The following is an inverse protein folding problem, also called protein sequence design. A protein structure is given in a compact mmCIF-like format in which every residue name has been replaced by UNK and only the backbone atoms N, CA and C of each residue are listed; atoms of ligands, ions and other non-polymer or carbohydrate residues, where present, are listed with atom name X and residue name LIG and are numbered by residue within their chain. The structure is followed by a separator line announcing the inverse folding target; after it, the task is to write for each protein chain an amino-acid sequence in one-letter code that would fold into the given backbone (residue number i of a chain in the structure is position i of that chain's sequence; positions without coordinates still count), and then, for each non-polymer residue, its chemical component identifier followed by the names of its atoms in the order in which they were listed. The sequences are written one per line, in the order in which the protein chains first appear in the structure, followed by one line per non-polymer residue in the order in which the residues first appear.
data_IF_692434973162
#
_entry.id   IF_692434973162
#
_cell.length_a   1.000
_cell.length_b   1.000
_cell.length_c   1.000
_cell.angle_alpha   90.00
_cell.angle_beta   90.00
_cell.angle_gamma   90.00
#
_symmetry.space_group_name_H-M   'P 1'
#
loop_
_entity.id
_entity.type
_entity.pdbx_description
1 polymer ?
#
# COMPACT_ATOMS: atom_id res chain seq x y z
N UNK A 1 -26.91 -50.20 3.14
CA UNK A 1 -26.66 -48.76 2.34
C UNK A 1 -26.07 -48.06 3.17
N UNK A 2 -24.56 -47.98 3.15
CA UNK A 2 -24.27 -47.26 4.25
C UNK A 2 -23.75 -46.02 4.14
N UNK A 3 -23.57 -45.35 5.58
CA UNK A 3 -22.84 -43.93 5.54
C UNK A 3 -23.22 -42.91 4.68
N UNK A 4 -24.18 -42.29 5.52
CA UNK A 4 -24.39 -40.30 5.23
C UNK A 4 -23.88 -40.10 6.86
N UNK A 5 -23.26 -40.50 7.33
CA UNK A 5 -22.27 -40.59 8.81
C UNK A 5 -21.19 -38.88 8.50
N UNK A 6 -21.85 -37.98 9.04
CA UNK A 6 -20.84 -36.74 9.65
C UNK A 6 -20.02 -36.59 9.24
N UNK A 7 -20.24 -35.39 8.46
CA UNK A 7 -19.24 -34.03 8.25
C UNK A 7 -19.25 -33.68 9.41
N UNK A 8 -18.43 -34.04 10.30
CA UNK A 8 -18.13 -33.51 10.76
C UNK A 8 -17.37 -31.86 10.81
N UNK A 9 -17.30 -31.29 11.81
CA UNK A 9 -16.68 -30.21 12.00
C UNK A 9 -15.01 -30.16 11.72
N UNK A 10 -15.25 -30.02 10.32
CA UNK A 10 -13.35 -29.82 9.75
C UNK A 10 -12.98 -28.82 10.72
N UNK A 11 -11.65 -29.02 11.68
CA UNK A 11 -11.10 -27.93 12.06
C UNK A 11 -10.52 -27.46 11.46
N UNK A 12 -10.44 -25.74 11.15
CA UNK A 12 -9.54 -25.23 10.26
C UNK A 12 -8.17 -25.08 10.69
N UNK A 13 -7.59 -26.19 9.32
CA UNK A 13 -6.28 -26.45 9.47
C UNK A 13 -5.54 -25.67 8.65
N UNK A 14 -4.38 -25.70 8.87
CA UNK A 14 -3.34 -24.59 7.55
C UNK A 14 -2.94 -25.91 6.43
N UNK A 15 -3.15 -25.50 5.26
CA UNK A 15 -2.77 -26.04 4.02
C UNK A 15 -1.70 -26.47 3.69
N UNK A 16 -1.20 -27.01 4.60
CA UNK A 16 0.31 -27.74 4.55
C UNK A 16 0.46 -29.12 2.97
N UNK A 17 0.13 -28.49 2.08
CA UNK A 17 0.62 -29.34 1.16
C UNK A 17 1.91 -28.82 0.53
N UNK A 18 2.02 -29.80 -0.96
CA UNK A 18 3.81 -29.25 -1.36
C UNK A 18 3.71 -27.55 -2.09
N UNK A 19 2.37 -27.12 -2.11
CA UNK A 19 2.24 -25.81 -2.62
C UNK A 19 2.09 -24.70 -1.42
N UNK A 20 1.45 -24.94 -0.49
CA UNK A 20 1.60 -24.27 0.78
C UNK A 20 2.96 -24.54 1.44
N UNK A 21 3.74 -25.18 1.17
CA UNK A 21 5.38 -25.48 2.03
C UNK A 21 6.01 -24.73 0.56
N UNK A 22 6.22 -24.80 -0.48
CA UNK A 22 6.82 -23.88 -1.51
C UNK A 22 6.49 -22.33 -1.33
N UNK A 23 5.16 -21.77 -0.79
CA UNK A 23 5.01 -20.44 -1.10
C UNK A 23 5.40 -19.87 0.28
N UNK A 24 5.23 -20.22 1.61
CA UNK A 24 6.07 -20.14 2.36
C UNK A 24 7.62 -20.05 2.59
N UNK A 25 8.29 -20.94 2.15
CA UNK A 25 9.74 -21.05 1.79
C UNK A 25 10.02 -20.12 0.63
N UNK A 26 9.09 -19.90 -0.56
CA UNK A 26 9.63 -18.87 -0.95
C UNK A 26 9.21 -17.23 -0.13
N UNK A 27 8.14 -17.05 0.54
CA UNK A 27 7.98 -15.79 1.17
C UNK A 27 8.86 -15.40 2.14
N UNK A 28 9.94 -16.69 3.19
CA UNK A 28 10.54 -16.80 4.08
C UNK A 28 12.17 -16.02 2.99
N UNK A 29 12.51 -16.95 1.77
CA UNK A 29 13.68 -16.73 0.91
C UNK A 29 14.08 -14.98 0.71
N UNK A 30 12.66 -14.43 0.26
CA UNK A 30 11.99 -13.27 -0.59
C UNK A 30 12.89 -12.20 1.01
N UNK A 31 11.72 -12.53 2.28
CA UNK A 31 12.40 -11.78 3.07
C UNK A 31 13.24 -11.88 3.26
N UNK A 32 13.98 -12.63 3.98
CA UNK A 32 15.89 -12.46 3.86
C UNK A 32 16.39 -11.84 3.26
N UNK A 33 16.13 -12.08 1.72
CA UNK A 33 16.65 -11.20 0.70
C UNK A 33 16.25 -9.93 0.95
N UNK A 34 14.97 -9.49 1.67
CA UNK A 34 15.05 -8.27 1.25
C UNK A 34 15.31 -7.26 2.14
N UNK A 35 15.19 -8.07 3.94
CA UNK A 35 15.90 -7.63 4.86
C UNK A 35 17.94 -7.59 5.30
N UNK A 36 18.10 -8.56 4.46
CA UNK A 36 19.49 -8.18 3.84
C UNK A 36 20.00 -7.02 2.93
N UNK A 37 19.19 -6.72 1.97
CA UNK A 37 19.50 -5.42 1.11
C UNK A 37 18.90 -4.08 1.72
N UNK A 38 17.76 -3.99 2.72
CA UNK A 38 17.54 -2.58 4.00
C UNK A 38 18.61 -2.61 5.09
N UNK A 39 19.27 -3.97 5.35
CA UNK A 39 20.44 -4.00 6.11
C UNK A 39 21.68 -3.47 5.72
N UNK A 40 21.78 -4.04 4.78
CA UNK A 40 23.24 -3.08 3.81
C UNK A 40 23.15 -1.85 3.22
N UNK A 41 21.89 -1.30 3.05
CA UNK A 41 21.60 -0.09 2.59
C UNK A 41 21.48 1.12 3.69
N UNK A 42 20.85 0.75 5.52
CA UNK A 42 21.20 1.08 6.31
C UNK A 42 22.64 1.35 7.12
N UNK A 43 23.19 0.25 7.15
CA UNK A 43 24.83 0.18 7.04
C UNK A 43 25.95 1.14 5.95
N UNK A 44 25.51 1.39 5.01
CA UNK A 44 25.67 2.80 4.08
C UNK A 44 25.13 3.56 4.09
N UNK A 45 24.19 4.02 5.28
CA UNK A 45 23.29 5.76 5.05
C UNK A 45 23.88 6.87 4.88
N UNK A 46 25.83 6.51 5.19
CA UNK A 46 26.09 7.40 5.23
C UNK A 46 26.92 8.34 3.83
N UNK A 47 26.13 7.56 2.97
CA UNK A 47 26.29 7.91 1.43
C UNK A 47 26.00 9.29 0.98
N UNK A 48 26.50 10.09 0.25
CA UNK A 48 25.44 11.12 -0.05
C UNK A 48 24.02 10.78 -0.88
N UNK A 49 23.76 10.08 -1.45
CA UNK A 49 23.00 9.72 -2.60
C UNK A 49 21.96 8.99 -1.61
N UNK A 50 22.30 7.87 -0.39
CA UNK A 50 20.99 7.35 0.25
C UNK A 50 20.82 8.34 1.23
N UNK A 51 21.57 9.33 1.55
CA UNK A 51 20.79 10.37 2.87
C UNK A 51 19.77 11.32 2.27
N UNK A 52 20.09 11.74 0.87
CA UNK A 52 18.78 12.22 -0.11
C UNK A 52 17.70 11.48 -0.16
N UNK A 53 17.29 9.85 -0.10
CA UNK A 53 16.41 9.91 -0.64
C UNK A 53 15.46 9.10 0.78
N UNK A 54 15.99 9.79 2.21
CA UNK A 54 15.37 9.56 3.46
C UNK A 54 15.16 7.58 3.68
N UNK A 55 15.98 7.40 3.64
CA UNK A 55 16.04 5.42 4.08
C UNK A 55 15.07 5.23 4.98
N UNK A 56 14.16 6.33 5.95
CA UNK A 56 13.38 5.48 7.00
C UNK A 56 12.02 5.64 6.43
N UNK A 57 11.61 6.39 5.66
CA UNK A 57 10.29 6.62 4.94
C UNK A 57 10.20 5.62 3.23
N UNK A 58 11.54 5.37 3.10
CA UNK A 58 11.27 4.32 2.10
C UNK A 58 11.01 2.92 2.83
N UNK A 59 11.82 2.69 3.58
CA UNK A 59 12.22 1.63 4.53
C UNK A 59 10.53 1.18 4.93
N UNK A 60 9.58 1.88 6.27
CA UNK A 60 8.45 2.06 5.85
C UNK A 60 7.59 1.53 4.69
N UNK A 61 7.40 1.91 4.02
CA UNK A 61 6.50 1.96 2.63
C UNK A 61 7.22 0.20 1.87
N UNK A 62 8.17 0.31 2.02
CA UNK A 62 8.78 -1.33 1.57
C UNK A 62 7.83 -2.00 2.71
N UNK A 63 8.50 -1.98 3.67
CA UNK A 63 7.92 -2.70 5.12
C UNK A 63 6.55 -3.43 4.91
N UNK A 64 5.44 -2.31 4.60
CA UNK A 64 4.18 -2.12 4.66
C UNK A 64 3.68 -2.79 3.45
N UNK A 65 4.33 -2.56 2.05
CA UNK A 65 4.08 -3.26 1.00
C UNK A 65 4.66 -5.34 1.07
N UNK A 66 5.39 -5.49 1.59
CA UNK A 66 5.96 -6.52 1.90
C UNK A 66 5.20 -7.58 2.89
N UNK A 67 4.55 -6.48 3.90
CA UNK A 67 3.68 -7.39 4.85
C UNK A 67 2.44 -7.72 4.09
N UNK A 68 2.30 -6.85 3.50
CA UNK A 68 1.01 -7.42 2.04
C UNK A 68 1.08 -8.54 1.23
N UNK A 69 2.36 -7.95 0.46
CA UNK A 69 3.04 -9.36 -0.32
C UNK A 69 2.90 -10.69 0.44
N UNK A 70 3.43 -10.46 1.29
CA UNK A 70 3.94 -11.84 2.08
C UNK A 70 2.52 -12.11 3.07
N UNK A 71 1.74 -11.59 3.30
CA UNK A 71 0.03 -12.15 3.46
C UNK A 71 -0.62 -12.80 1.91
N UNK A 72 -0.45 -11.81 1.66
CA UNK A 72 -1.55 -12.04 0.05
C UNK A 72 -0.65 -13.95 -0.40
N UNK A 73 0.87 -13.63 -0.26
CA UNK A 73 1.38 -14.80 -1.00
C UNK A 73 1.29 -15.99 -0.19
N UNK A 74 1.16 -15.66 0.96
CA UNK A 74 0.82 -17.25 2.48
C UNK A 74 -0.32 -17.22 2.53
N UNK A 75 -1.34 -16.72 1.99
CA UNK A 75 -3.29 -16.71 2.26
C UNK A 75 -3.29 -18.14 2.02
N UNK A 76 -2.79 -18.59 0.69
CA UNK A 76 -3.37 -19.86 0.71
C UNK A 76 -3.12 -21.02 1.46
N UNK A 77 -2.55 -20.91 2.74
CA UNK A 77 -2.00 -21.97 3.77
C UNK A 77 -2.78 -20.87 4.99
N UNK A 78 -2.98 -19.63 5.07
CA UNK A 78 -3.37 -19.35 6.46
C UNK A 78 -5.20 -19.04 6.36
N UNK A 79 -5.74 -18.91 5.23
CA UNK A 79 -6.88 -18.51 4.81
C UNK A 79 -7.81 -19.48 5.56
N UNK A 80 -7.94 -20.95 6.07
CA UNK A 80 -8.66 -21.68 6.79
C UNK A 80 -8.99 -21.16 8.14
N UNK A 81 -7.93 -20.33 8.30
CA UNK A 81 -7.54 -19.84 10.14
C UNK A 81 -8.15 -18.67 10.48
N UNK A 82 -8.07 -17.59 9.05
CA UNK A 82 -7.64 -16.47 9.41
C UNK A 82 -9.44 -15.58 9.96
N UNK A 83 -10.03 -14.89 10.64
CA UNK A 83 -11.05 -14.44 10.75
C UNK A 83 -11.19 -13.27 9.54
N UNK A 84 -12.45 -13.35 8.88
CA UNK A 84 -12.73 -12.30 7.51
C UNK A 84 -12.55 -10.91 8.19
N UNK A 85 -12.33 -10.32 9.27
CA UNK A 85 -12.09 -9.36 9.81
C UNK A 85 -11.08 -8.77 9.43
N UNK A 86 -9.66 -9.94 10.21
CA UNK A 86 -8.46 -9.49 9.39
C UNK A 86 -8.01 -9.74 8.46
N UNK A 87 -8.85 -10.05 7.42
CA UNK A 87 -8.43 -10.00 5.70
C UNK A 87 -8.61 -8.71 5.48
N UNK A 88 -10.02 -8.06 6.20
CA UNK A 88 -10.33 -6.60 5.51
C UNK A 88 -9.43 -5.89 5.93
N UNK A 89 -8.75 -5.56 7.56
CA UNK A 89 -7.78 -4.82 7.90
C UNK A 89 -6.69 -4.72 7.26
N UNK A 90 -5.97 -6.01 6.59
CA UNK A 90 -4.79 -6.09 6.06
C UNK A 90 -4.94 -5.59 4.25
N UNK A 91 -5.99 -5.90 4.10
CA UNK A 91 -6.23 -5.32 2.73
C UNK A 91 -6.50 -3.82 2.61
N UNK A 92 -7.12 -3.35 3.14
CA UNK A 92 -7.25 -2.05 3.71
C UNK A 92 -7.02 -0.99 4.24
N UNK A 93 -5.29 -1.27 4.62
CA UNK A 93 -4.89 -0.84 5.25
C UNK A 93 -3.12 -1.04 4.33
N UNK A 94 -2.60 -2.38 4.55
CA UNK A 94 -1.22 -2.56 4.38
C UNK A 94 -1.12 -1.73 2.79
N UNK A 95 -1.79 -1.94 1.78
CA UNK A 95 -1.26 -1.69 0.34
C UNK A 95 -1.56 -0.48 0.26
N UNK A 96 -2.89 0.06 0.49
CA UNK A 96 -3.13 1.87 -0.07
C UNK A 96 -1.79 2.82 0.91
N UNK A 97 -1.34 1.99 2.22
CA UNK A 97 -0.82 3.21 3.15
C UNK A 97 0.88 2.36 2.90
N UNK A 98 1.42 1.71 2.08
CA UNK A 98 2.70 1.20 1.58
C UNK A 98 2.76 2.13 0.37
N UNK A 99 1.61 1.94 -0.87
CA UNK A 99 1.43 3.06 -2.11
C UNK A 99 1.93 4.23 -1.61
N UNK A 100 0.87 4.74 -0.53
CA UNK A 100 1.29 6.33 -0.15
C UNK A 100 2.54 6.84 0.27
N UNK A 101 3.21 5.60 0.75
CA UNK A 101 4.71 6.62 1.85
C UNK A 101 5.29 6.02 0.58
N UNK A 102 5.32 5.09 -0.20
CA UNK A 102 6.24 5.25 -1.32
C UNK A 102 5.94 6.01 -1.96
N UNK A 103 5.01 6.78 -2.36
CA UNK A 103 4.33 7.90 -3.50
C UNK A 103 5.37 9.00 -2.82
N UNK A 104 5.29 9.25 -1.56
CA UNK A 104 5.98 10.67 -0.73
C UNK A 104 7.01 10.44 -0.63
N UNK A 105 8.16 8.81 -0.43
CA UNK A 105 9.18 8.98 -0.74
C UNK A 105 10.08 9.12 -1.89
N UNK A 106 9.02 9.07 -3.28
CA UNK A 106 9.72 9.22 -4.80
C UNK A 106 9.94 10.97 -4.97
N UNK A 107 8.29 11.19 -4.04
CA UNK A 107 7.98 12.57 -4.73
C UNK A 107 8.96 13.42 -4.13
N UNK A 108 9.81 13.21 -2.73
CA UNK A 108 10.57 13.58 -1.91
C UNK A 108 11.97 13.86 -2.51
N UNK A 109 12.55 12.67 -3.53
CA UNK A 109 13.62 12.22 -3.96
C UNK A 109 13.68 13.41 -5.09
N UNK A 110 12.79 13.43 -6.04
CA UNK A 110 12.70 13.93 -7.12
C UNK A 110 12.47 15.74 -6.89
N UNK A 111 12.11 16.18 -6.16
CA UNK A 111 12.38 17.41 -5.00
C UNK A 111 13.54 17.86 -5.24
N UNK A 112 14.44 17.20 -4.59
CA UNK A 112 15.98 16.91 -3.97
C UNK A 112 16.64 17.36 -4.86
N UNK A 113 16.50 16.64 -5.86
CA UNK A 113 17.51 16.26 -6.90
C UNK A 113 17.14 17.29 -7.62
N UNK A 114 15.76 17.78 -8.51
CA UNK A 114 15.53 18.61 -8.81
C UNK A 114 15.84 20.88 -8.22
N UNK A 115 16.39 20.55 -6.94
CA UNK A 115 16.28 21.53 -6.39
C UNK A 115 18.07 21.59 -6.51
N UNK A 116 18.90 20.24 -6.35
CA UNK A 116 19.94 20.41 -6.54
C UNK A 116 20.57 20.76 -8.18
N UNK A 117 19.90 20.53 -8.63
CA UNK A 117 20.11 20.57 -10.20
C UNK A 117 20.11 22.31 -10.87
N UNK A 118 18.96 22.81 -9.78
CA UNK A 118 18.63 24.47 -9.93
C UNK A 118 19.76 25.08 -8.89
N UNK A 119 20.43 24.59 -8.22
CA UNK A 119 21.46 25.22 -7.42
C UNK A 119 22.57 25.21 -7.80
N UNK A 120 22.86 23.83 -8.87
CA UNK A 120 24.34 24.02 -9.65
C UNK A 120 23.95 24.88 -10.94
N UNK A 121 22.54 25.12 -11.21
CA UNK A 121 22.40 25.95 -12.67
C UNK A 121 22.74 27.36 -12.51
N UNK A 122 22.30 27.76 -10.83
CA UNK A 122 22.14 28.95 -10.21
C UNK A 122 22.78 29.84 -9.86
N UNK A 123 24.46 29.50 -9.81
CA UNK A 123 25.59 29.80 -9.54
C UNK A 123 26.13 30.98 -9.91
N UNK A 124 25.01 31.88 -10.81
CA UNK A 124 25.18 33.06 -10.97
C UNK A 124 24.51 34.51 -10.88
N UNK A 125 23.57 34.06 -10.10
CA UNK A 125 22.77 35.05 -9.58
C UNK A 125 21.73 35.07 -8.56
N UNK A 126 22.20 35.61 -7.43
CA UNK A 126 21.49 35.80 -6.12
C UNK A 126 20.49 36.90 -6.10
N UNK A 127 19.26 37.13 -5.55
CA UNK A 127 18.37 38.00 -5.06
C UNK A 127 17.67 37.38 -3.80
N UNK A 128 17.54 38.44 -3.18
CA UNK A 128 17.53 38.20 -1.50
C UNK A 128 15.51 37.99 -1.42
N UNK A 129 15.22 36.61 -0.76
CA UNK A 129 13.91 36.51 -0.83
C UNK A 129 12.83 37.25 0.28
N UNK A 130 12.37 37.67 -0.01
CA UNK A 130 11.29 38.57 1.10
C UNK A 130 10.73 38.08 1.66
N UNK A 131 10.78 37.62 3.73
CA UNK A 131 9.42 36.99 3.90
C UNK A 131 8.42 37.23 4.32
N UNK A 132 7.32 36.73 3.63
CA UNK A 132 5.79 37.08 3.80
C UNK A 132 5.19 36.55 5.03
N UNK A 133 4.74 37.22 5.69
CA UNK A 133 3.76 36.62 7.14
C UNK A 133 2.69 36.56 6.92
N UNK A 134 2.57 35.56 7.64
CA UNK A 134 0.68 34.80 8.10
C UNK A 134 0.48 33.68 7.94
N UNK A 135 -0.83 33.18 8.27
CA UNK A 135 -0.89 31.53 7.84
C UNK A 135 -0.52 30.63 7.27
N UNK A 136 -0.60 31.08 6.06
CA UNK A 136 -0.96 30.79 4.46
C UNK A 136 1.36 31.32 4.08
N UNK A 137 2.30 32.31 4.84
CA UNK A 137 2.97 32.34 4.61
C UNK A 137 4.21 31.69 5.60
N UNK A 138 3.43 30.78 6.58
CA UNK A 138 3.51 29.78 7.36
C UNK A 138 4.06 28.27 7.12
N UNK A 139 2.80 28.16 5.91
CA UNK A 139 2.58 27.22 5.70
C UNK A 139 3.25 27.06 3.75
N UNK A 140 3.51 28.42 3.34
CA UNK A 140 4.34 28.39 1.89
C UNK A 140 6.20 28.69 2.70
N UNK A 141 6.25 28.58 3.52
CA UNK A 141 7.44 28.50 3.83
C UNK A 141 8.12 27.49 4.58
N UNK A 142 6.72 26.43 4.49
CA UNK A 142 7.41 24.82 5.07
C UNK A 142 8.09 24.32 3.86
N UNK A 143 9.34 23.59 3.74
CA UNK A 143 9.80 23.10 2.87
C UNK A 143 9.16 21.98 2.58
N UNK A 144 9.34 21.72 1.09
CA UNK A 144 8.27 20.98 0.09
C UNK A 144 8.18 19.48 0.72
N UNK A 145 9.37 18.83 1.45
CA UNK A 145 9.16 17.41 2.18
C UNK A 145 7.87 17.73 3.24
N UNK A 146 7.72 18.86 3.54
CA UNK A 146 6.95 18.32 4.92
C UNK A 146 5.59 18.76 4.26
N UNK A 147 5.38 19.17 3.10
CA UNK A 147 4.00 19.99 2.54
C UNK A 147 3.30 17.89 2.15
N UNK A 148 4.54 17.53 1.53
CA UNK A 148 4.56 15.76 0.90
C UNK A 148 3.49 15.13 1.94
N UNK A 149 4.62 15.01 3.28
CA UNK A 149 4.13 14.29 3.95
C UNK A 149 2.95 14.65 4.83
N UNK A 150 2.61 16.13 5.15
CA UNK A 150 1.35 16.67 5.28
C UNK A 150 0.25 16.03 4.74
N UNK A 151 0.58 16.38 3.53
CA UNK A 151 -0.74 15.60 2.41
C UNK A 151 -0.92 14.23 2.24
N UNK A 152 -0.10 13.55 2.26
CA UNK A 152 0.20 12.34 2.32
C UNK A 152 -0.42 11.53 3.49
N UNK A 153 -0.15 11.84 4.45
CA UNK A 153 -0.32 11.72 6.16
C UNK A 153 -2.14 12.02 6.50
N UNK A 154 -2.53 13.24 5.45
CA UNK A 154 -3.53 13.20 5.82
C UNK A 154 -5.03 12.54 4.40
N UNK A 155 -4.19 11.85 3.67
CA UNK A 155 -4.53 11.28 2.77
C UNK A 155 -4.73 9.39 3.26
N UNK A 156 -3.75 9.70 4.02
CA UNK A 156 -3.51 7.83 4.22
C UNK A 156 -4.42 7.94 5.99
N UNK A 157 -4.76 9.38 6.72
CA UNK A 157 -6.04 9.21 7.49
C UNK A 157 -7.51 9.27 7.09
N UNK A 158 -7.33 9.82 6.13
CA UNK A 158 -8.60 10.19 5.73
C UNK A 158 -8.81 8.38 5.03
N UNK A 159 -8.12 7.79 4.22
CA UNK A 159 -8.26 6.30 3.85
C UNK A 159 -8.78 5.21 4.90
N UNK A 160 -7.92 5.87 6.41
CA UNK A 160 -7.89 4.45 7.40
C UNK A 160 -9.53 5.60 8.18
N UNK A 161 -10.02 6.48 8.07
CA UNK A 161 -10.90 7.02 8.41
C UNK A 161 -11.98 6.26 7.52
N UNK A 162 -12.41 6.34 6.57
CA UNK A 162 -13.31 5.37 5.45
C UNK A 162 -13.24 4.10 5.76
N UNK A 163 -12.18 3.22 5.96
CA UNK A 163 -11.82 2.01 6.40
C UNK A 163 -12.13 1.59 7.80
N UNK A 164 -12.28 2.96 8.71
CA UNK A 164 -13.30 2.48 9.98
C UNK A 164 -14.38 2.56 9.96
N UNK A 165 -15.04 3.58 9.66
CA UNK A 165 -16.34 3.96 8.85
C UNK A 165 -17.17 2.83 8.57
N UNK A 166 -16.76 1.67 7.43
CA UNK A 166 -17.39 0.72 6.34
C UNK A 166 -16.92 -0.10 7.83
N UNK A 167 -16.15 -0.18 8.42
CA UNK A 167 -15.90 -1.87 9.07
C UNK A 167 -17.01 -1.59 9.83
N UNK A 168 -17.41 -0.36 10.57
CA UNK A 168 -18.45 0.08 11.86
C UNK A 168 -20.08 0.14 11.31
N UNK A 169 -20.33 0.24 10.31
CA UNK A 169 -21.26 0.49 9.38
C UNK A 169 -21.74 -0.73 8.71
N UNK A 170 -21.14 -1.67 8.35
CA UNK A 170 -21.66 -3.25 7.95
C UNK A 170 -21.82 -4.32 9.14
N UNK A 171 -23.53 -4.50 9.28
CA UNK A 171 -23.44 -5.40 9.73
C UNK A 171 -22.76 -7.02 9.64
N UNK A 172 -22.33 -7.03 8.67
CA UNK A 172 -21.47 -8.09 8.03
C UNK A 172 -20.39 -8.53 8.83
N UNK A 173 -19.37 -7.46 9.35
CA UNK A 173 -18.47 -7.60 10.47
C UNK A 173 -18.93 -7.72 12.06
N UNK A 174 -19.81 -7.50 12.16
CA UNK A 174 -19.96 -6.69 13.66
C UNK A 174 -22.18 -7.30 13.60
N UNK A 175 -22.32 -8.45 14.65
CA UNK A 175 -23.52 -9.44 14.49
C UNK A 175 -24.16 -8.40 15.00
N UNK A 176 -23.85 -7.48 15.84
CA UNK A 176 -25.24 -6.84 17.22
C UNK A 176 -25.07 -5.31 17.09
N UNK A 177 -24.34 -4.64 15.77
CA UNK A 177 -24.39 -3.13 15.24
C UNK A 177 -24.17 -2.95 14.03
N UNK A 178 -24.33 -1.69 13.44
CA UNK A 178 -24.75 -1.78 11.62
C UNK A 178 -26.07 -1.52 11.50
N UNK A 179 -25.54 -1.21 9.85
CA UNK A 179 -26.56 -0.77 9.03
C UNK A 179 -27.62 -2.59 8.56
N UNK A 180 -29.36 -2.24 9.34
CA UNK A 180 -29.93 -3.38 8.54
C UNK A 180 -30.24 -3.72 7.17
N UNK A 181 -29.84 -4.68 6.64
CA UNK A 181 -30.04 -4.86 5.22
C UNK A 181 -28.31 -5.29 4.51
N UNK A 182 -27.35 -5.10 5.65
CA UNK A 182 -26.09 -5.44 5.11
C UNK A 182 -25.71 -6.49 5.63
N UNK A 183 -26.25 -7.33 6.43
CA UNK A 183 -26.53 -8.31 7.17
C UNK A 183 -26.45 -9.94 5.80
N UNK A 184 -25.59 -10.75 6.44
CA UNK A 184 -25.68 -12.17 5.40
C UNK A 184 -25.63 -12.96 6.51
N UNK A 185 -26.83 -13.71 5.90
CA UNK A 185 -27.69 -14.80 6.20
C UNK A 185 -27.17 -16.23 5.51
N UNK A 186 -27.12 -17.74 6.26
CA UNK A 186 -26.70 -18.74 5.30
C UNK A 186 -25.53 -19.33 6.93
N UNK A 187 -25.17 -20.31 5.76
CA UNK A 187 -23.69 -21.16 6.61
C UNK A 187 -22.50 -20.25 6.66
N UNK A 188 -21.89 -20.85 8.16
CA UNK A 188 -20.50 -19.96 8.61
C UNK A 188 -19.48 -20.21 7.04
N UNK A 189 -19.33 -20.70 6.15
CA UNK A 189 -18.62 -21.24 5.61
C UNK A 189 -19.57 -19.96 4.12
N UNK A 190 -20.77 -19.64 4.02
CA UNK A 190 -21.49 -19.27 3.51
C UNK A 190 -20.47 -17.63 3.65
N UNK A 191 -21.12 -17.16 4.69
CA UNK A 191 -21.26 -15.45 5.68
C UNK A 191 -19.66 -15.23 5.39
N UNK A 192 -18.41 -16.19 5.53
CA UNK A 192 -17.16 -16.18 5.51
C UNK A 192 -16.85 -15.51 4.21
N UNK A 193 -17.19 -16.53 3.05
CA UNK A 193 -16.63 -15.98 1.42
C UNK A 193 -17.62 -14.58 0.91
N UNK A 194 -19.08 -14.21 1.64
CA UNK A 194 -19.55 -13.11 1.17
C UNK A 194 -18.84 -11.93 1.43
N UNK A 195 -18.18 -12.16 3.14
CA UNK A 195 -17.40 -11.51 4.08
C UNK A 195 -16.30 -10.51 3.13
N UNK A 196 -15.72 -11.43 2.24
CA UNK A 196 -14.68 -11.12 0.90
C UNK A 196 -15.14 -10.27 -0.22
N UNK A 197 -16.36 -10.13 -0.36
CA UNK A 197 -17.22 -9.55 -1.19
C UNK A 197 -17.75 -8.49 -0.83
N UNK A 198 -18.52 -7.25 -1.73
CA UNK A 198 -19.61 -6.56 -1.83
C UNK A 198 -19.17 -4.77 -1.71
N UNK A 199 -19.49 -3.85 -1.42
CA UNK A 199 -19.59 -2.53 -1.47
C UNK A 199 -18.80 -1.93 -0.65
N UNK A 200 -18.50 -2.80 0.85
CA UNK A 200 -18.03 -2.02 1.77
C UNK A 200 -16.22 -2.28 1.61
N UNK A 201 -15.92 -3.16 0.77
CA UNK A 201 -14.53 -2.86 -0.22
C UNK A 201 -14.69 -1.59 -1.31
N UNK A 202 -15.44 -0.85 -1.17
CA UNK A 202 -15.17 0.36 -2.37
C UNK A 202 -13.93 1.69 -1.84
N UNK A 203 -13.80 1.51 -0.75
CA UNK A 203 -12.67 2.72 -0.64
C UNK A 203 -11.20 1.84 -0.81
N UNK A 204 -11.06 1.01 -0.61
CA UNK A 204 -9.78 0.18 -0.53
C UNK A 204 -9.86 0.47 -2.77
N UNK A 205 -11.13 -0.16 -3.00
CA UNK A 205 -10.53 -0.19 -4.54
C UNK A 205 -11.01 1.10 -5.39
N UNK A 206 -11.71 2.06 -4.95
CA UNK A 206 -11.52 3.53 -5.44
C UNK A 206 -10.10 4.14 -5.59
N UNK A 207 -9.71 3.90 -4.30
CA UNK A 207 -8.35 4.77 -4.28
C UNK A 207 -7.16 4.08 -5.53
N UNK A 208 -7.61 2.75 -5.34
CA UNK A 208 -6.47 2.01 -6.07
C UNK A 208 -6.64 2.44 -7.85
N UNK A 209 -7.71 2.57 -8.14
CA UNK A 209 -8.37 2.93 -9.16
C UNK A 209 -7.85 4.51 -9.97
N UNK A 210 -8.46 5.66 -8.40
CA UNK A 210 -7.54 6.70 -8.79
C UNK A 210 -6.34 6.67 -8.73
N UNK A 211 -5.36 6.63 -8.29
CA UNK A 211 -3.93 5.99 -8.36
C UNK A 211 -3.80 5.65 -9.71
N UNK A 212 -4.38 4.21 -10.06
CA UNK A 212 -3.81 3.67 -11.44
C UNK A 212 -4.07 4.28 -12.44
N UNK A 213 -4.97 5.37 -12.86
CA UNK A 213 -5.88 5.66 -13.94
C UNK A 213 -5.81 7.01 -14.26
N UNK A 214 -5.63 8.06 -12.56
CA UNK A 214 -5.46 9.22 -13.24
C UNK A 214 -3.87 9.74 -12.58
N UNK A 215 -3.55 9.40 -11.65
CA UNK A 215 -2.02 9.69 -11.03
C UNK A 215 -0.93 8.87 -12.04
N UNK A 216 -0.99 7.81 -12.22
CA UNK A 216 0.20 6.68 -13.45
C UNK A 216 -0.01 7.57 -14.32
N UNK A 217 -0.76 8.04 -15.06
CA UNK A 217 -0.45 8.52 -16.27
C UNK A 217 0.27 9.85 -16.15
N UNK A 218 -0.47 10.52 -15.21
CA UNK A 218 -0.36 12.01 -15.19
C UNK A 218 1.66 12.33 -14.52
N UNK A 219 1.83 11.19 -13.53
CA UNK A 219 3.56 10.75 -13.43
C UNK A 219 4.03 10.55 -14.87
N UNK A 220 3.52 9.51 -15.53
CA UNK A 220 4.27 8.99 -16.40
C UNK A 220 4.49 9.92 -17.89
N UNK A 221 3.22 11.01 -17.93
CA UNK A 221 3.66 12.39 -18.65
C UNK A 221 4.14 13.08 -18.39
N UNK A 222 4.60 13.19 -17.06
CA UNK A 222 5.59 14.10 -16.46
C UNK A 222 6.97 14.03 -16.49
N UNK A 223 7.37 12.63 -16.17
CA UNK A 223 8.52 12.15 -16.34
C UNK A 223 9.33 11.45 -17.47
N UNK A 224 8.53 11.90 -18.95
CA UNK A 224 8.84 11.14 -20.32
C UNK A 224 9.96 12.09 -20.92
N UNK A 225 10.50 12.93 -20.34
CA UNK A 225 11.43 14.57 -20.94
C UNK A 225 12.45 14.24 -19.69
N UNK A 226 12.65 13.22 -18.55
CA UNK A 226 13.96 13.22 -17.59
C UNK A 226 14.35 12.00 -17.97
N UNK A 227 15.80 12.30 -18.41
CA UNK A 227 17.07 11.57 -18.22
C UNK A 227 17.67 11.08 -16.94
N UNK A 228 16.92 9.68 -16.96
CA UNK A 228 17.28 8.90 -15.29
C UNK A 228 18.87 8.52 -15.09
N UNK A 229 19.43 8.53 -14.56
CA UNK A 229 21.37 7.73 -14.28
C UNK A 229 20.94 6.71 -13.11
N UNK A 230 19.60 7.05 -12.72
CA UNK A 230 19.51 6.26 -11.18
C UNK A 230 18.51 5.44 -11.15
N UNK A 231 17.65 5.03 -12.11
CA UNK A 231 16.60 3.94 -12.18
C UNK A 231 15.33 4.39 -11.42
N UNK A 232 15.49 5.90 -11.31
CA UNK A 232 13.93 6.03 -10.50
C UNK A 232 12.59 6.06 -11.45
N UNK A 233 13.13 6.18 -12.70
CA UNK A 233 12.02 6.36 -13.80
C UNK A 233 11.47 4.80 -14.07
N UNK A 234 12.30 3.59 -14.25
CA UNK A 234 12.17 2.51 -14.41
C UNK A 234 11.25 1.68 -12.76
N UNK A 235 11.44 2.68 -11.90
CA UNK A 235 10.61 1.98 -10.90
C UNK A 235 9.58 2.80 -10.77
N UNK A 236 9.30 3.93 -11.05
CA UNK A 236 7.92 4.72 -11.21
C UNK A 236 7.44 3.63 -12.22
N UNK A 237 7.52 3.45 -13.70
CA UNK A 237 7.16 3.13 -14.52
C UNK A 237 6.88 1.72 -13.96
N UNK A 238 7.57 0.81 -13.34
CA UNK A 238 7.34 -0.65 -13.15
C UNK A 238 5.75 -0.76 -11.85
N UNK A 239 6.36 0.45 -11.05
CA UNK A 239 4.91 0.41 -9.87
C UNK A 239 4.02 0.78 -10.55
N UNK A 240 4.06 1.53 -11.57
CA UNK A 240 2.84 2.39 -12.97
C UNK A 240 2.10 1.06 -13.30
N UNK A 241 3.07 0.31 -13.44
CA UNK A 241 2.48 -0.74 -14.87
C UNK A 241 2.22 -2.28 -13.67
N UNK A 242 2.74 -2.61 -12.38
CA UNK A 242 2.54 -3.72 -11.63
C UNK A 242 0.88 -3.23 -11.12
N UNK A 243 0.29 -1.89 -10.51
CA UNK A 243 -1.01 -1.82 -10.29
C UNK A 243 -2.17 -2.36 -10.96
N UNK A 244 -2.08 -2.09 -12.18
CA UNK A 244 -3.17 -2.20 -13.17
C UNK A 244 -3.90 -3.69 -13.31
N UNK A 245 -2.70 -4.34 -13.16
CA UNK A 245 -2.42 -5.99 -12.97
C UNK A 245 -3.29 -6.52 -11.87
N UNK A 246 -2.41 -5.82 -10.89
CA UNK A 246 -3.16 -6.52 -9.58
C UNK A 246 -4.51 -5.87 -9.00
N UNK A 247 -5.26 -4.38 -9.77
CA UNK A 247 -6.14 -4.21 -9.79
C UNK A 247 -7.37 -4.82 -10.58
N UNK A 248 -6.83 -5.51 -11.56
CA UNK A 248 -7.73 -6.20 -12.47
C UNK A 248 -8.09 -7.38 -12.08
N UNK A 249 -7.09 -8.41 -11.27
CA UNK A 249 -7.26 -9.15 -10.48
C UNK A 249 -8.46 -9.27 -9.22
N UNK A 250 -7.97 -7.99 -8.64
CA UNK A 250 -9.02 -7.90 -7.36
C UNK A 250 -10.47 -7.43 -7.79
N UNK A 251 -10.38 -6.58 -8.88
CA UNK A 251 -11.77 -6.63 -9.50
C UNK A 251 -12.51 -8.02 -9.70
N UNK A 252 -12.13 -8.84 -10.14
CA UNK A 252 -12.74 -10.06 -10.99
C UNK A 252 -13.03 -11.22 -9.71
N UNK A 253 -12.07 -11.07 -8.71
CA UNK A 253 -12.15 -11.87 -7.34
C UNK A 253 -13.79 -11.29 -6.53
N UNK A 254 -13.54 -9.93 -6.78
CA UNK A 254 -14.56 -9.18 -5.89
C UNK A 254 -16.18 -8.90 -6.70
N UNK A 255 -15.96 -8.95 -7.69
CA UNK A 255 -17.15 -8.41 -8.44
C UNK A 255 -17.96 -10.09 -8.94
N UNK A 256 -16.73 -11.17 -9.12
CA UNK A 256 -17.65 -12.23 -9.30
C UNK A 256 -18.57 -12.96 -7.88
#
# INVERSE_FOLDING_TARGET
MAESGSKETAKAEPRLDALGIFWMVFTFAWTFMLAGGMYFLWRRRNMPLLRIRGLPLSFTAIILLHLYWGAVQTAYVWFPLVTPQVEYWVMSTYLPFGIALFHASNSRFLHIAKTQKELFAASSHEKPRRAKSGLKGRFQTFNYTKKILILVGLGMAFQLFLTIFMFLISRKFHPSFGIPGTEVTGTEDYQKSQMGRGWEWWPSVFWQFFWAWIIAPYILWKSRDINDTQGWRTQTVACCISRPVSLEAMLDSKLT
#
